data_IF_149621296834
#
_entry.id   IF_149621296834
#
_cell.length_a   1.000
_cell.length_b   1.000
_cell.length_c   1.000
_cell.angle_alpha   90.00
_cell.angle_beta   90.00
_cell.angle_gamma   90.00
#
_symmetry.space_group_name_H-M   'P 1'
#
loop_
_entity.id
_entity.type
_entity.pdbx_description
1 polymer ?
#
# COMPACT_ATOMS: atom_id res chain seq x y z
N UNK A 1 5.51 3.86 18.58
CA UNK A 1 5.08 2.72 19.62
C UNK A 1 6.39 2.70 20.04
N UNK A 2 7.09 1.75 19.16
CA UNK A 2 8.66 1.28 19.90
C UNK A 2 9.37 2.05 20.04
N UNK A 3 9.64 3.76 19.54
CA UNK A 3 10.64 4.64 20.34
C UNK A 3 9.84 5.08 21.60
N UNK A 4 8.79 5.15 22.12
CA UNK A 4 7.79 5.69 23.15
C UNK A 4 8.62 4.20 24.07
N UNK A 5 8.53 3.19 23.34
CA UNK A 5 8.67 2.12 24.46
C UNK A 5 10.09 2.51 25.00
N UNK A 6 11.05 2.65 23.95
CA UNK A 6 12.56 2.41 24.32
C UNK A 6 12.52 3.33 25.19
N UNK A 7 12.82 4.80 24.63
CA UNK A 7 12.68 5.88 26.06
C UNK A 7 12.16 5.83 27.61
N UNK A 8 11.09 5.07 26.82
CA UNK A 8 10.36 4.89 28.77
C UNK A 8 11.05 3.72 29.73
N UNK A 9 11.52 3.29 28.48
CA UNK A 9 12.66 1.76 29.50
C UNK A 9 13.97 2.68 30.10
N UNK A 10 14.41 3.34 29.47
CA UNK A 10 15.86 3.89 29.10
C UNK A 10 15.78 5.25 30.33
N UNK A 11 14.23 6.02 29.99
CA UNK A 11 14.11 7.01 31.31
C UNK A 11 13.97 6.35 32.83
N UNK A 12 13.15 5.28 32.76
CA UNK A 12 13.20 4.48 34.07
C UNK A 12 13.87 3.79 34.31
N UNK A 13 14.83 3.61 33.75
CA UNK A 13 16.21 3.35 34.44
C UNK A 13 17.67 4.32 35.03
N UNK A 14 17.25 5.74 34.69
CA UNK A 14 17.86 6.54 35.38
C UNK A 14 16.94 8.15 36.35
N UNK A 15 15.98 7.53 36.27
CA UNK A 15 14.97 8.58 36.86
C UNK A 15 14.36 7.78 38.41
N UNK A 16 15.18 7.37 39.08
CA UNK A 16 14.42 6.93 40.34
C UNK A 16 13.38 7.85 40.82
N UNK A 17 12.38 7.27 41.66
CA UNK A 17 11.24 7.90 42.16
C UNK A 17 10.16 9.28 40.89
N UNK A 18 11.00 8.69 39.84
CA UNK A 18 9.57 9.69 38.76
C UNK A 18 8.73 8.25 38.33
N UNK A 19 7.73 8.77 38.21
CA UNK A 19 6.53 7.81 37.73
C UNK A 19 6.61 8.11 35.56
N UNK A 20 7.72 7.18 34.98
CA UNK A 20 7.63 7.59 33.63
C UNK A 20 6.54 6.78 33.26
N UNK A 21 5.77 6.75 32.23
CA UNK A 21 4.72 6.66 31.37
C UNK A 21 4.54 6.97 29.57
N UNK A 22 4.41 5.38 29.10
CA UNK A 22 3.57 6.56 27.70
C UNK A 22 2.99 6.48 27.36
N UNK A 23 2.61 7.34 26.27
CA UNK A 23 1.31 7.49 25.34
C UNK A 23 1.18 7.17 23.86
N UNK A 24 0.71 6.15 23.37
CA UNK A 24 0.33 6.36 22.24
C UNK A 24 -1.22 5.73 21.76
N UNK A 25 -1.59 5.55 20.84
CA UNK A 25 -2.31 5.17 19.84
C UNK A 25 -2.29 3.43 19.95
N UNK A 26 -1.60 2.88 19.99
CA UNK A 26 -1.57 1.70 19.98
C UNK A 26 -1.23 0.97 21.67
N UNK A 27 -1.90 1.87 22.67
CA UNK A 27 -2.07 1.42 24.26
C UNK A 27 -3.26 1.27 24.35
N UNK A 28 -4.00 0.07 25.32
CA UNK A 28 -4.98 0.20 25.58
C UNK A 28 -5.50 1.62 26.67
N UNK A 29 -7.14 1.39 26.01
CA UNK A 29 -7.64 2.24 27.00
C UNK A 29 -7.57 3.02 28.64
N UNK A 30 -7.44 1.58 29.11
CA UNK A 30 -6.54 1.83 30.88
C UNK A 30 -5.61 2.38 31.00
N UNK A 31 -4.41 2.54 29.86
CA UNK A 31 -2.97 2.65 29.84
C UNK A 31 -3.20 3.98 29.59
N UNK A 32 -3.81 4.13 28.29
CA UNK A 32 -4.00 5.91 28.11
C UNK A 32 -4.83 7.00 29.71
N UNK A 33 -5.71 5.84 29.94
CA UNK A 33 -6.41 6.71 31.23
C UNK A 33 -5.51 6.81 32.31
N UNK A 34 -4.58 5.91 32.45
CA UNK A 34 -3.70 5.83 32.92
C UNK A 34 -2.62 7.31 33.16
N UNK A 35 -2.29 7.38 31.52
CA UNK A 35 -1.31 8.56 31.55
C UNK A 35 -1.95 9.71 31.56
N UNK A 36 -3.24 9.85 31.30
CA UNK A 36 -3.69 11.26 31.54
C UNK A 36 -4.22 11.58 32.54
N UNK A 37 -4.24 10.65 33.69
CA UNK A 37 -4.82 10.98 35.27
C UNK A 37 -4.28 11.90 35.91
N UNK A 38 -4.61 12.90 36.65
CA UNK A 38 -3.78 13.26 37.76
C UNK A 38 -2.98 12.63 38.28
N UNK A 39 -1.43 12.80 38.58
CA UNK A 39 -0.82 12.17 39.37
C UNK A 39 -0.39 12.62 40.99
N UNK A 40 -1.20 13.78 41.03
CA UNK A 40 -1.15 14.13 42.79
C UNK A 40 -0.10 15.04 43.03
N UNK A 41 0.74 14.36 43.80
CA UNK A 41 1.94 14.69 44.40
C UNK A 41 3.27 13.78 43.54
N UNK A 42 3.36 13.56 42.44
CA UNK A 42 4.10 12.15 41.84
C UNK A 42 4.89 13.04 40.43
N UNK A 43 5.78 12.79 40.92
CA UNK A 43 6.25 13.62 39.21
C UNK A 43 6.32 12.45 38.25
N UNK A 44 5.76 12.98 37.11
CA UNK A 44 5.40 12.35 36.22
C UNK A 44 6.25 12.79 34.69
N UNK A 45 7.08 11.99 34.24
CA UNK A 45 7.29 11.74 33.38
C UNK A 45 6.28 11.15 31.43
N UNK A 46 5.61 11.72 30.77
CA UNK A 46 4.72 11.23 29.76
C UNK A 46 5.58 11.21 28.49
N UNK A 47 6.48 10.14 27.68
CA UNK A 47 7.01 10.06 26.70
C UNK A 47 5.74 9.97 25.54
N UNK A 48 5.31 10.87 25.01
CA UNK A 48 4.46 10.43 23.88
C UNK A 48 4.56 10.71 22.37
N UNK A 49 3.64 10.02 21.21
CA UNK A 49 3.86 10.37 19.71
C UNK A 49 2.77 11.37 19.98
N UNK A 50 2.79 11.82 18.54
CA UNK A 50 2.37 13.09 18.30
C UNK A 50 0.66 13.36 18.78
N UNK A 51 -0.35 11.90 19.20
CA UNK A 51 -0.97 11.87 20.25
C UNK A 51 -1.51 12.92 21.06
N UNK A 52 -0.55 13.72 22.00
CA UNK A 52 -0.66 14.50 22.71
C UNK A 52 -0.65 16.43 22.52
N UNK A 53 -0.61 15.95 21.27
CA UNK A 53 0.08 17.62 20.22
C UNK A 53 -1.31 17.79 20.27
N UNK A 54 -2.79 17.58 19.79
CA UNK A 54 -4.03 18.09 19.53
C UNK A 54 -5.05 17.02 20.39
N UNK A 55 -4.86 15.77 20.68
CA UNK A 55 -5.91 15.43 20.58
C UNK A 55 -6.67 14.86 22.19
N UNK A 56 -5.50 15.17 22.80
CA UNK A 56 -5.26 14.74 24.04
C UNK A 56 -5.12 15.64 25.63
N UNK A 57 -5.58 15.79 26.76
CA UNK A 57 -4.89 16.85 27.23
C UNK A 57 -4.19 16.13 28.83
N UNK A 58 -2.66 16.67 28.90
CA UNK A 58 -2.27 16.08 30.06
C UNK A 58 -2.47 17.27 30.80
N UNK A 59 -2.84 16.70 31.94
CA UNK A 59 -3.17 18.11 33.28
C UNK A 59 -1.78 17.86 33.66
N UNK A 60 -1.63 19.39 34.33
CA UNK A 60 -0.36 19.45 34.89
C UNK A 60 1.00 19.73 34.28
N UNK A 61 1.27 19.25 32.65
CA UNK A 61 2.47 19.66 32.06
C UNK A 61 2.78 21.11 32.27
N UNK A 62 4.42 21.01 32.54
CA UNK A 62 5.10 22.78 32.90
C UNK A 62 6.48 22.43 32.26
N UNK A 63 6.48 21.46 30.83
CA UNK A 63 7.95 20.86 30.63
C UNK A 63 7.70 20.19 30.21
N UNK A 64 8.05 20.65 28.21
CA UNK A 64 7.67 20.14 26.84
C UNK A 64 9.57 19.80 26.76
N UNK A 65 9.71 18.39 26.06
CA UNK A 65 10.91 18.35 25.54
C UNK A 65 10.03 17.84 23.79
N UNK A 66 10.79 18.02 23.06
CA UNK A 66 10.04 18.27 21.47
C UNK A 66 11.34 17.87 20.74
N UNK A 67 11.24 16.25 20.42
CA UNK A 67 11.91 15.78 18.74
C UNK A 67 12.36 16.80 17.50
N UNK A 68 11.13 17.45 17.83
CA UNK A 68 10.71 18.26 16.38
C UNK A 68 10.67 16.93 14.98
N UNK A 69 10.21 15.92 15.56
CA UNK A 69 10.36 15.17 14.80
C UNK A 69 8.87 14.73 14.56
N UNK A 70 7.84 14.21 13.43
CA UNK A 70 7.09 13.42 13.58
C UNK A 70 6.38 12.08 12.72
N UNK A 71 5.07 11.81 12.65
CA UNK A 71 5.45 10.34 12.13
C UNK A 71 3.91 10.74 11.16
N UNK A 72 4.04 10.74 9.64
CA UNK A 72 2.76 10.76 8.90
C UNK A 72 3.05 9.66 7.81
N UNK A 73 1.24 9.17 7.59
CA UNK A 73 1.15 8.15 6.99
C UNK A 73 1.19 8.44 5.33
N UNK A 74 2.01 7.86 4.75
CA UNK A 74 2.31 8.21 3.49
C UNK A 74 1.97 7.36 2.17
N UNK A 75 1.20 7.24 1.41
CA UNK A 75 0.99 6.42 0.36
C UNK A 75 2.14 6.69 -0.47
N UNK A 76 2.70 5.53 -0.71
CA UNK A 76 3.93 5.37 -1.89
C UNK A 76 3.20 4.30 -3.31
N UNK A 77 2.70 5.87 -4.20
CA UNK A 77 1.95 5.22 -5.07
C UNK A 77 2.78 4.23 -6.43
N UNK A 78 4.31 4.02 -6.37
CA UNK A 78 4.57 3.19 -6.99
C UNK A 78 4.23 1.88 -6.91
N UNK A 79 3.55 1.94 -5.30
CA UNK A 79 3.67 0.58 -4.52
C UNK A 79 2.26 0.46 -4.17
N UNK A 80 1.59 1.46 -4.31
CA UNK A 80 -0.19 1.31 -3.82
C UNK A 80 -0.20 0.67 -2.25
N UNK A 81 0.74 1.27 -1.13
CA UNK A 81 1.36 0.92 -0.21
C UNK A 81 1.39 2.08 1.11
N UNK A 82 0.34 2.22 1.74
CA UNK A 82 0.36 3.33 3.00
C UNK A 82 1.55 3.22 3.79
N UNK A 83 2.67 3.70 4.27
CA UNK A 83 3.50 3.72 5.37
C UNK A 83 4.00 4.68 6.24
N UNK A 84 3.77 4.40 7.79
CA UNK A 84 4.56 5.52 8.36
C UNK A 84 5.95 6.02 7.99
N UNK A 85 5.97 7.65 7.79
CA UNK A 85 7.55 7.99 7.52
C UNK A 85 7.84 9.04 8.29
N UNK A 86 9.18 9.05 8.96
CA UNK A 86 9.60 9.74 9.58
C UNK A 86 9.89 11.19 8.97
N UNK A 87 9.40 11.93 9.45
CA UNK A 87 9.41 13.48 8.48
C UNK A 87 9.96 14.90 9.58
N UNK A 88 10.14 15.68 9.73
CA UNK A 88 10.37 16.83 10.32
C UNK A 88 9.13 17.18 10.73
N UNK A 89 8.90 17.57 11.77
CA UNK A 89 7.36 18.56 11.99
C UNK A 89 7.24 19.66 11.29
N UNK A 90 6.20 20.44 11.24
CA UNK A 90 5.40 22.22 11.10
C UNK A 90 6.07 23.15 12.59
N UNK A 91 6.66 24.21 11.79
CA UNK A 91 6.51 24.77 12.82
C UNK A 91 5.16 25.44 13.80
N UNK A 92 3.93 25.19 12.81
CA UNK A 92 2.66 25.27 13.59
C UNK A 92 2.40 24.30 14.57
N UNK A 93 3.44 22.47 14.25
CA UNK A 93 3.16 22.00 15.24
C UNK A 93 4.18 22.14 16.40
N UNK A 94 5.09 22.14 16.20
CA UNK A 94 5.90 22.61 17.22
C UNK A 94 5.52 23.64 18.18
N UNK A 95 4.90 24.51 17.75
CA UNK A 95 4.32 25.76 18.86
C UNK A 95 3.16 25.45 19.55
N UNK A 96 2.09 24.36 18.81
CA UNK A 96 1.21 23.56 19.43
C UNK A 96 1.60 22.85 21.11
N UNK A 97 2.92 21.80 20.11
CA UNK A 97 3.43 20.91 21.62
C UNK A 97 3.72 21.94 22.59
N UNK A 98 4.54 23.23 22.04
CA UNK A 98 5.33 24.09 23.48
C UNK A 98 4.20 24.29 24.02
N UNK A 99 3.08 24.66 23.49
CA UNK A 99 1.79 25.43 24.33
C UNK A 99 1.07 24.43 25.80
N UNK A 100 1.69 22.98 25.02
CA UNK A 100 0.63 22.38 26.17
C UNK A 100 1.39 22.38 27.54
N UNK A 101 3.09 22.81 27.66
CA UNK A 101 3.75 23.31 29.03
C UNK A 101 3.01 24.66 29.09
N UNK A 102 2.02 25.47 28.77
CA UNK A 102 2.19 27.17 29.48
C UNK A 102 0.47 26.59 29.19
N UNK A 103 -0.33 25.90 29.37
CA UNK A 103 -1.97 25.55 29.48
C UNK A 103 -2.49 26.15 30.62
N UNK A 104 -1.68 25.50 31.76
CA UNK A 104 -2.10 26.10 33.07
C UNK A 104 -1.58 27.22 34.00
N UNK A 105 -0.48 27.63 33.30
CA UNK A 105 0.37 28.98 33.72
C UNK A 105 1.90 28.81 33.21
N UNK A 106 2.86 29.55 33.57
CA UNK A 106 4.41 29.42 32.77
C UNK A 106 4.53 28.32 33.09
N UNK A 107 5.47 27.69 31.31
CA UNK A 107 6.22 26.61 31.42
C UNK A 107 7.21 26.13 30.45
N UNK A 108 7.94 25.64 30.12
CA UNK A 108 9.36 25.48 29.61
C UNK A 108 8.56 24.91 28.40
N UNK A 109 9.19 24.72 27.09
CA UNK A 109 9.42 23.98 25.65
C UNK A 109 11.25 24.32 25.38
N UNK A 110 11.66 22.65 25.31
CA UNK A 110 13.05 22.84 24.49
C UNK A 110 12.87 21.63 23.60
N UNK A 111 13.52 22.43 22.57
CA UNK A 111 13.04 21.88 21.10
C UNK A 111 14.69 21.09 20.94
N UNK A 112 14.50 19.76 20.69
CA UNK A 112 15.70 19.12 20.20
C UNK A 112 16.40 19.52 19.12
N UNK A 113 16.48 20.74 18.33
CA UNK A 113 16.93 20.93 17.37
C UNK A 113 17.96 21.82 17.03
N UNK A 114 18.49 22.03 16.52
CA UNK A 114 19.10 23.61 16.23
C UNK A 114 18.61 24.50 15.55
N UNK A 115 18.93 25.81 15.56
CA UNK A 115 18.34 27.01 15.09
C UNK A 115 18.05 27.04 13.61
N UNK A 116 18.84 26.61 13.01
CA UNK A 116 19.27 26.64 11.22
C UNK A 116 18.07 25.92 10.78
N UNK A 117 17.69 24.18 11.81
CA UNK A 117 17.14 23.31 11.07
C UNK A 117 15.11 23.83 11.65
N UNK A 118 14.86 25.10 12.30
CA UNK A 118 13.95 25.34 12.69
C UNK A 118 13.64 26.86 11.67
N UNK A 119 14.56 27.04 11.11
CA UNK A 119 14.10 28.41 10.00
C UNK A 119 14.18 27.81 9.10
N UNK A 120 14.75 26.18 8.81
CA UNK A 120 14.34 25.10 7.49
C UNK A 120 12.93 24.73 7.73
N UNK A 121 12.78 24.72 8.46
CA UNK A 121 10.90 23.76 9.10
C UNK A 121 9.74 24.55 8.14
N UNK A 122 8.96 23.59 7.48
CA UNK A 122 7.52 24.24 6.62
C UNK A 122 6.89 24.95 7.91
N UNK A 123 6.12 25.94 7.53
CA UNK A 123 5.53 26.95 9.00
C UNK A 123 4.03 25.93 8.98
N UNK A 124 3.23 25.08 8.12
CA UNK A 124 2.62 24.51 8.63
C UNK A 124 2.92 23.01 8.06
N UNK A 125 1.75 21.68 8.60
CA UNK A 125 1.91 20.62 8.30
C UNK A 125 1.46 20.36 7.25
N UNK A 126 1.93 19.65 6.31
CA UNK A 126 1.39 18.98 4.49
C UNK A 126 0.33 18.55 4.85
N UNK A 127 -0.84 18.80 3.76
CA UNK A 127 -2.20 18.75 3.93
C UNK A 127 -2.16 17.39 3.93
N UNK A 128 -3.10 16.74 4.48
CA UNK A 128 -3.20 15.17 4.38
C UNK A 128 -3.60 14.61 3.31
N UNK A 129 -4.90 15.61 2.08
CA UNK A 129 -4.76 14.83 1.20
C UNK A 129 -3.86 14.80 0.05
N UNK A 130 -2.70 15.17 0.19
CA UNK A 130 -1.28 15.58 -0.61
C UNK A 130 -0.35 13.88 -0.13
N UNK A 131 -0.92 13.03 0.64
CA UNK A 131 -0.26 11.94 1.31
C UNK A 131 -1.17 10.96 1.45
N UNK A 132 -2.74 10.88 1.68
CA UNK A 132 -3.76 10.28 2.12
C UNK A 132 -3.89 9.33 0.71
N UNK A 133 -4.88 8.13 0.81
CA UNK A 133 -5.71 7.43 -0.19
C UNK A 133 -6.75 7.88 -0.68
N UNK A 134 -7.35 8.10 -1.23
CA UNK A 134 -8.26 9.38 -1.57
C UNK A 134 -9.80 8.26 -1.84
N UNK A 135 -9.64 7.06 -2.35
CA UNK A 135 -10.30 6.56 -2.73
C UNK A 135 -11.79 6.33 -2.28
N UNK A 136 -11.81 5.98 -1.17
CA UNK A 136 -13.47 6.68 0.04
C UNK A 136 -13.65 8.43 0.03
N UNK A 137 -12.78 9.00 0.14
CA UNK A 137 -13.05 10.56 -0.33
C UNK A 137 -13.64 10.84 -1.77
N UNK A 138 -12.98 9.82 -3.08
CA UNK A 138 -13.38 10.35 -3.79
C UNK A 138 -15.02 10.03 -4.12
N UNK A 139 -15.26 8.19 -3.79
CA UNK A 139 -16.90 7.66 -3.90
C UNK A 139 -17.48 8.72 -3.30
N UNK A 140 -17.66 9.28 -2.21
CA UNK A 140 -18.02 10.25 -1.21
C UNK A 140 -18.76 11.23 -1.95
N UNK A 141 -17.70 11.99 -2.51
CA UNK A 141 -17.87 13.26 -3.49
C UNK A 141 -18.71 13.09 -5.00
N UNK A 142 -18.25 11.62 -5.13
CA UNK A 142 -19.37 11.19 -6.75
C UNK A 142 -20.66 11.17 -6.31
N UNK A 143 -20.77 10.45 -5.03
CA UNK A 143 -22.10 10.20 -3.93
C UNK A 143 -23.03 11.68 -4.24
N UNK A 144 -21.89 12.61 -3.56
CA UNK A 144 -22.73 13.78 -3.22
C UNK A 144 -23.24 14.81 -4.77
N UNK A 145 -22.26 14.04 -5.81
CA UNK A 145 -22.70 14.44 -7.70
C UNK A 145 -21.93 15.75 -7.64
N UNK A 146 -20.54 16.03 -7.12
CA UNK A 146 -19.65 16.51 -7.53
C UNK A 146 -18.28 15.90 -7.47
N UNK A 147 -18.27 14.36 -8.67
CA UNK A 147 -16.96 14.05 -9.06
C UNK A 147 -15.96 14.95 -8.99
N UNK A 148 -14.43 14.42 -8.38
CA UNK A 148 -13.27 14.99 -8.16
C UNK A 148 -13.32 16.97 -7.45
N UNK A 149 -14.68 16.96 -6.54
CA UNK A 149 -14.76 17.88 -5.60
C UNK A 149 -14.84 19.23 -6.51
N UNK A 150 -15.51 18.76 -7.91
CA UNK A 150 -15.83 20.16 -8.80
C UNK A 150 -16.81 20.93 -8.06
N UNK A 151 -16.45 22.43 -8.18
CA UNK A 151 -17.39 23.60 -8.17
C UNK A 151 -17.69 23.14 -6.48
N UNK A 152 -16.77 22.68 -5.63
CA UNK A 152 -16.96 23.07 -4.20
C UNK A 152 -15.90 23.53 -3.85
N UNK A 153 -15.99 24.28 -2.76
CA UNK A 153 -15.09 25.32 -1.75
C UNK A 153 -14.10 24.53 -1.34
N UNK A 154 -13.23 23.70 -1.62
CA UNK A 154 -11.95 22.51 -0.62
C UNK A 154 -11.19 23.60 -0.22
N UNK A 155 -11.04 23.34 1.31
CA UNK A 155 -9.49 24.20 1.74
C UNK A 155 -8.15 23.91 1.61
N UNK A 156 -8.66 22.91 0.57
CA UNK A 156 -7.08 22.34 -0.35
C UNK A 156 -7.33 22.04 -1.48
N UNK A 157 -7.10 22.42 -2.32
CA UNK A 157 -6.97 21.16 -3.59
C UNK A 157 -6.84 20.37 -3.54
N UNK A 158 -7.60 19.11 -4.45
CA UNK A 158 -7.08 17.87 -4.41
C UNK A 158 -5.96 17.89 -5.66
N UNK A 159 -4.67 16.91 -5.48
CA UNK A 159 -3.94 16.87 -6.12
C UNK A 159 -4.03 15.81 -6.94
N UNK A 160 -4.23 16.48 -8.48
CA UNK A 160 -4.58 15.86 -9.53
C UNK A 160 -4.35 14.27 -10.32
N UNK A 161 -2.83 13.96 -10.00
CA UNK A 161 -2.29 12.53 -10.00
C UNK A 161 -3.02 12.26 -8.72
N UNK A 162 -3.24 11.90 -7.49
CA UNK A 162 -3.99 11.18 -6.60
C UNK A 162 -5.84 11.00 -6.99
N UNK A 163 -6.28 12.19 -7.60
CA UNK A 163 -7.29 12.20 -8.22
C UNK A 163 -7.59 10.93 -9.21
N UNK A 164 -6.62 10.81 -10.00
CA UNK A 164 -6.49 10.11 -11.30
C UNK A 164 -6.52 8.56 -10.59
N UNK A 165 -5.71 8.00 -10.10
CA UNK A 165 -5.21 6.94 -9.36
C UNK A 165 -6.85 6.16 -8.30
N UNK A 166 -6.58 6.93 -7.35
CA UNK A 166 -8.36 7.16 -6.83
C UNK A 166 -9.31 6.38 -7.65
N UNK A 167 -9.53 7.64 -8.97
CA UNK A 167 -10.67 7.35 -9.85
C UNK A 167 -10.62 5.84 -10.73
N UNK A 168 -9.22 5.74 -11.35
CA UNK A 168 -8.75 4.48 -12.01
C UNK A 168 -9.29 3.16 -11.15
N UNK A 169 -9.07 2.87 -9.34
CA UNK A 169 -9.28 2.12 -8.65
C UNK A 169 -11.14 2.09 -8.79
N UNK A 170 -11.52 3.40 -8.35
CA UNK A 170 -12.88 3.37 -8.21
C UNK A 170 -13.90 3.05 -9.75
N UNK A 171 -12.81 2.94 -10.89
CA UNK A 171 -13.73 2.53 -11.99
C UNK A 171 -13.32 0.92 -11.99
N UNK A 172 -12.36 0.42 -11.64
CA UNK A 172 -12.09 -1.06 -11.65
C UNK A 172 -13.06 -1.64 -10.36
N UNK A 173 -13.47 -0.80 -9.28
CA UNK A 173 -14.47 -1.43 -8.49
C UNK A 173 -15.71 -1.55 -8.91
N UNK A 174 -16.23 -0.88 -9.95
CA UNK A 174 -17.25 -0.66 -10.90
C UNK A 174 -18.42 0.80 -9.94
N UNK A 175 -17.64 1.19 -9.17
CA UNK A 175 -18.10 2.25 -8.63
C UNK A 175 -18.32 3.56 -9.21
N UNK A 176 -17.59 3.86 -10.11
CA UNK A 176 -18.04 5.18 -11.19
C UNK A 176 -18.16 4.43 -12.20
N UNK A 177 -18.15 5.62 -13.23
CA UNK A 177 -17.77 5.67 -14.59
C UNK A 177 -16.95 6.48 -15.44
N UNK A 178 -16.85 6.09 -16.69
CA UNK A 178 -15.41 6.89 -17.33
C UNK A 178 -15.51 8.08 -17.17
N UNK A 179 -16.78 8.94 -16.96
CA UNK A 179 -16.49 10.34 -16.34
C UNK A 179 -16.23 10.84 -14.93
N UNK A 180 -16.02 10.02 -14.17
CA UNK A 180 -16.17 9.46 -12.80
C UNK A 180 -17.94 9.84 -11.95
N UNK A 181 -18.70 10.05 -12.44
CA UNK A 181 -19.82 9.89 -11.74
C UNK A 181 -20.32 8.19 -11.29
N UNK A 182 -20.93 8.67 -10.65
CA UNK A 182 -21.12 7.67 -9.43
C UNK A 182 -22.22 6.83 -10.26
N UNK A 183 -22.18 5.24 -10.21
CA UNK A 183 -22.87 4.25 -10.56
C UNK A 183 -24.12 3.74 -9.90
N UNK A 184 -24.73 3.07 -10.09
CA UNK A 184 -25.56 1.90 -9.08
C UNK A 184 -24.86 1.36 -8.08
N UNK A 185 -23.58 0.37 -8.59
CA UNK A 185 -23.07 0.06 -7.80
C UNK A 185 -22.24 0.79 -6.98
N UNK A 186 -21.86 1.91 -7.59
CA UNK A 186 -20.92 3.02 -6.33
C UNK A 186 -21.64 3.45 -5.23
N UNK A 187 -22.98 3.81 -5.34
CA UNK A 187 -24.61 3.89 -4.48
C UNK A 187 -24.66 3.37 -3.40
N UNK A 188 -24.05 1.58 -4.21
CA UNK A 188 -24.58 0.44 -2.70
C UNK A 188 -23.70 0.50 -2.29
N UNK A 189 -22.07 0.38 -2.89
CA UNK A 189 -20.74 0.40 -2.07
C UNK A 189 -20.43 1.93 -0.91
N UNK A 190 -21.29 2.79 -1.29
CA UNK A 190 -21.46 3.97 -0.23
C UNK A 190 -22.11 3.48 0.68
N UNK A 191 -23.45 2.76 0.59
CA UNK A 191 -24.17 2.66 2.20
C UNK A 191 -23.20 1.95 3.22
N UNK A 192 -21.84 1.18 3.17
CA UNK A 192 -21.46 0.31 3.86
C UNK A 192 -20.40 1.40 4.09
N UNK A 193 -20.11 0.92 5.84
CA UNK A 193 -19.52 2.17 6.52
C UNK A 193 -18.27 1.10 6.40
N UNK A 194 -17.54 1.01 5.38
CA UNK A 194 -15.94 0.34 5.10
C UNK A 194 -15.16 0.88 3.72
N UNK A 195 -14.22 0.76 4.04
CA UNK A 195 -13.36 0.93 2.58
C UNK A 195 -13.95 0.43 1.51
N UNK A 196 -14.16 1.20 0.30
CA UNK A 196 -14.73 0.58 -0.93
C UNK A 196 -14.41 -0.52 -1.54
N UNK A 197 -13.07 -0.56 -1.24
CA UNK A 197 -12.70 -2.12 -1.32
C UNK A 197 -13.20 -3.46 -0.68
N UNK A 198 -13.38 -2.79 0.57
CA UNK A 198 -13.51 -4.12 1.58
C UNK A 198 -15.65 -4.55 1.34
N UNK A 199 -15.98 -3.04 1.35
CA UNK A 199 -17.32 -2.96 0.64
C UNK A 199 -17.85 -4.09 -0.22
N UNK A 200 -16.80 -4.20 -1.56
CA UNK A 200 -16.81 -4.72 -2.71
C UNK A 200 -16.92 -6.18 -2.23
N UNK A 201 -15.91 -6.58 -1.20
CA UNK A 201 -15.84 -7.69 -1.29
C UNK A 201 -15.77 -8.42 0.32
N UNK A 202 -17.08 -8.01 0.29
CA UNK A 202 -18.26 -7.72 1.54
C UNK A 202 -19.64 -8.32 0.81
N UNK A 203 -20.06 -7.08 -0.55
CA UNK A 203 -21.12 -8.04 -1.38
C UNK A 203 -20.90 -9.29 -2.30
N UNK A 204 -19.66 -8.76 -3.02
CA UNK A 204 -18.78 -10.01 -4.09
C UNK A 204 -19.24 -11.73 -3.57
N UNK A 205 -17.81 -11.49 -2.12
CA UNK A 205 -17.64 -12.55 -1.75
C UNK A 205 -18.82 -12.89 -0.92
N UNK A 206 -20.15 -12.53 -0.72
CA UNK A 206 -20.87 -13.48 0.34
C UNK A 206 -21.71 -14.25 -0.85
N UNK A 207 -21.94 -13.75 -2.03
CA UNK A 207 -22.23 -14.74 -3.41
C UNK A 207 -21.93 -16.41 -3.03
N UNK A 208 -20.15 -16.23 -2.43
CA UNK A 208 -19.01 -16.98 -2.95
C UNK A 208 -19.34 -17.84 -1.64
N UNK A 209 -19.18 -17.38 -0.67
CA UNK A 209 -18.78 -17.96 0.70
C UNK A 209 -19.75 -17.69 1.49
N UNK A 210 -20.70 -17.33 1.77
CA UNK A 210 -21.60 -17.05 2.15
C UNK A 210 -21.50 -15.96 3.26
N UNK A 211 -23.10 -15.09 3.30
CA UNK A 211 -22.45 -13.78 4.22
C UNK A 211 -22.52 -13.62 5.65
N UNK A 212 -22.39 -14.80 6.70
CA UNK A 212 -21.96 -14.47 7.94
C UNK A 212 -20.60 -14.69 7.70
N UNK A 213 -20.02 -15.63 7.35
CA UNK A 213 -18.83 -15.87 7.22
C UNK A 213 -17.97 -14.21 6.60
N UNK A 214 -18.52 -14.26 5.46
CA UNK A 214 -17.46 -12.87 4.62
C UNK A 214 -17.89 -11.60 5.67
N UNK A 215 -19.11 -11.72 6.38
CA UNK A 215 -19.28 -10.40 7.09
C UNK A 215 -17.94 -10.25 8.36
N UNK A 216 -17.55 -11.45 8.66
CA UNK A 216 -17.09 -11.78 10.04
C UNK A 216 -15.57 -11.52 9.75
N UNK A 217 -15.19 -12.04 7.89
CA UNK A 217 -13.76 -11.51 7.88
C UNK A 217 -13.80 -9.92 7.18
N UNK A 218 -14.25 -9.68 6.91
CA UNK A 218 -14.83 -8.46 6.46
C UNK A 218 -14.47 -7.33 8.00
N UNK A 219 -14.98 -7.83 8.96
CA UNK A 219 -14.88 -7.32 10.34
C UNK A 219 -13.71 -7.28 10.43
N UNK A 220 -12.79 -8.33 10.49
CA UNK A 220 -11.62 -8.95 11.08
C UNK A 220 -10.98 -7.98 10.12
N UNK A 221 -10.72 -7.86 8.70
CA UNK A 221 -9.67 -7.03 7.88
C UNK A 221 -10.07 -5.63 8.39
N UNK A 222 -10.76 -5.14 9.11
CA UNK A 222 -11.20 -3.45 9.87
C UNK A 222 -10.49 -3.50 10.88
N UNK A 223 -9.79 -4.40 11.83
CA UNK A 223 -9.32 -4.37 13.19
C UNK A 223 -7.63 -4.13 12.66
N UNK A 224 -6.84 -3.23 13.60
CA UNK A 224 -5.47 -2.77 13.68
C UNK A 224 -4.92 -3.52 13.71
N UNK A 225 -5.04 -5.19 14.32
CA UNK A 225 -4.26 -5.94 14.42
C UNK A 225 -3.12 -6.15 13.77
N UNK A 226 -1.62 -6.76 14.80
CA UNK A 226 -0.55 -7.03 13.82
C UNK A 226 -0.07 -8.19 14.13
N UNK A 227 -1.00 -9.47 13.49
CA UNK A 227 -1.01 -10.31 13.79
C UNK A 227 -1.27 -11.25 11.99
N UNK A 228 0.03 -11.48 11.15
CA UNK A 228 0.47 -11.83 10.15
C UNK A 228 -0.34 -13.01 9.72
N UNK A 229 -0.73 -14.22 10.47
CA UNK A 229 -1.45 -15.19 10.00
C UNK A 229 -3.03 -14.61 10.11
N UNK A 230 -3.90 -14.39 9.18
CA UNK A 230 -4.94 -13.48 8.99
C UNK A 230 -5.81 -15.13 9.27
N UNK A 231 -5.85 -16.38 9.69
CA UNK A 231 -6.67 -17.71 9.57
C UNK A 231 -6.68 -18.09 10.73
N UNK A 232 -5.78 -17.64 11.91
CA UNK A 232 -5.35 -18.12 12.90
C UNK A 232 -5.57 -16.91 13.83
N UNK A 233 -5.94 -15.63 13.10
CA UNK A 233 -6.39 -14.35 13.93
C UNK A 233 -7.97 -14.68 13.83
N UNK A 234 -8.98 -14.96 12.60
CA UNK A 234 -10.30 -15.51 12.59
C UNK A 234 -10.90 -16.33 13.70
N UNK A 235 -9.30 -17.24 13.40
CA UNK A 235 -10.13 -18.34 14.13
C UNK A 235 -9.80 -18.25 15.98
N UNK A 236 -9.28 -17.39 16.45
CA UNK A 236 -8.89 -16.52 18.12
C UNK A 236 -10.47 -16.03 18.12
N UNK A 237 -10.57 -14.98 17.12
CA UNK A 237 -11.61 -14.04 17.21
C UNK A 237 -13.05 -15.03 17.48
N UNK A 238 -13.21 -15.73 16.92
CA UNK A 238 -14.40 -16.62 16.98
C UNK A 238 -14.34 -17.77 17.60
N UNK A 239 -13.83 -18.28 18.82
CA UNK A 239 -13.15 -18.67 19.67
C UNK A 239 -13.34 -18.09 20.80
N UNK A 240 -13.52 -16.64 20.91
CA UNK A 240 -13.41 -15.60 21.87
C UNK A 240 -11.91 -15.38 22.96
N UNK A 241 -10.91 -16.13 21.80
CA UNK A 241 -9.88 -15.87 23.01
C UNK A 241 -9.18 -14.45 22.70
N UNK A 242 -9.86 -13.82 21.31
CA UNK A 242 -8.62 -12.48 20.78
C UNK A 242 -9.48 -11.41 21.79
N UNK A 243 -8.92 -10.20 22.19
CA UNK A 243 -9.39 -9.38 22.97
C UNK A 243 -10.08 -8.19 23.00
N UNK A 244 -10.52 -8.40 21.05
CA UNK A 244 -10.88 -7.59 20.73
C UNK A 244 -12.69 -8.79 20.19
N UNK A 245 -12.38 -9.86 20.86
CA UNK A 245 -13.77 -10.81 19.62
C UNK A 245 -14.86 -10.36 20.13
N UNK A 246 -15.59 -9.79 21.24
CA UNK A 246 -16.94 -9.13 21.59
C UNK A 246 -17.03 -7.89 20.58
N UNK A 247 -16.00 -6.71 20.39
CA UNK A 247 -15.88 -5.71 19.61
C UNK A 247 -16.74 -6.37 17.94
N UNK A 248 -15.45 -7.04 17.80
CA UNK A 248 -15.25 -8.02 16.27
C UNK A 248 -16.53 -8.46 15.84
N UNK A 249 -17.72 -9.32 17.06
CA UNK A 249 -18.67 -10.40 17.06
C UNK A 249 -19.86 -8.79 16.43
N UNK A 250 -20.01 -7.33 16.89
CA UNK A 250 -20.77 -6.99 17.01
C UNK A 250 -21.01 -6.37 15.73
N UNK A 251 -19.72 -6.15 15.52
CA UNK A 251 -19.09 -5.53 13.59
C UNK A 251 -19.87 -6.56 13.01
N UNK A 252 -19.36 -7.71 13.01
CA UNK A 252 -19.81 -9.07 12.07
C UNK A 252 -21.04 -8.94 11.75
N UNK A 253 -22.19 -9.17 12.66
CA UNK A 253 -23.25 -8.98 12.97
C UNK A 253 -23.42 -7.54 12.55
N UNK A 254 -23.38 -6.76 12.64
CA UNK A 254 -23.54 -5.03 11.63
C UNK A 254 -23.34 -5.42 10.35
N UNK A 255 -22.57 -5.64 9.72
CA UNK A 255 -22.32 -6.19 8.63
C UNK A 255 -22.94 -7.28 7.65
N UNK A 256 -23.16 -8.34 8.36
CA UNK A 256 -24.30 -9.16 8.01
C UNK A 256 -25.74 -8.80 7.56
N UNK A 257 -26.03 -8.38 8.68
CA UNK A 257 -27.31 -7.02 8.52
C UNK A 257 -27.47 -6.31 6.72
N UNK A 258 -26.38 -5.75 7.02
CA UNK A 258 -26.37 -4.90 5.55
C UNK A 258 -26.35 -5.67 3.95
N UNK A 259 -26.09 -6.91 4.09
CA UNK A 259 -25.88 -7.44 2.67
C UNK A 259 -27.15 -8.78 2.92
N UNK A 260 -27.72 -9.59 1.78
CA UNK A 260 -28.32 -10.50 1.77
C UNK A 260 -28.01 -11.49 2.19
N UNK A 261 -29.19 -12.66 2.95
CA UNK A 261 -28.55 -13.64 3.49
C UNK A 261 -28.20 -14.49 2.49
N UNK A 262 -26.76 -15.43 2.34
CA UNK A 262 -26.97 -15.97 1.16
C UNK A 262 -26.01 -17.20 2.78
N UNK A 263 -26.44 -18.62 2.40
CA UNK A 263 -25.72 -19.42 3.11
C UNK A 263 -24.56 -19.59 2.70
N UNK A 264 -23.87 -20.80 4.08
CA UNK A 264 -22.51 -20.69 3.73
C UNK A 264 -21.82 -21.86 2.68
N UNK A 265 -21.18 -22.05 2.29
CA UNK A 265 -20.43 -22.73 1.14
C UNK A 265 -19.91 -23.81 1.84
N UNK A 266 -19.41 -25.12 1.39
CA UNK A 266 -18.35 -25.97 1.65
C UNK A 266 -16.89 -25.54 1.14
N UNK A 267 -16.35 -24.60 1.42
CA UNK A 267 -15.28 -24.36 1.73
C UNK A 267 -14.30 -24.12 2.44
N UNK A 268 -13.13 -24.24 2.73
CA UNK A 268 -12.28 -23.98 3.68
C UNK A 268 -12.41 -22.84 4.13
N UNK A 269 -11.38 -22.92 5.45
CA UNK A 269 -11.50 -21.35 6.36
C UNK A 269 -10.40 -20.82 5.20
N UNK A 270 -9.09 -21.33 4.89
CA UNK A 270 -8.00 -20.60 4.58
C UNK A 270 -8.89 -19.92 3.16
N UNK A 271 -9.34 -20.81 2.14
CA UNK A 271 -9.81 -20.29 0.82
C UNK A 271 -11.09 -19.46 1.30
N UNK A 272 -11.52 -19.14 2.38
CA UNK A 272 -13.04 -18.23 3.18
C UNK A 272 -12.44 -16.69 2.77
N UNK A 273 -10.96 -17.10 3.70
CA UNK A 273 -10.12 -15.60 3.93
C UNK A 273 -9.66 -15.38 2.44
N UNK A 274 -9.00 -16.04 1.82
CA UNK A 274 -8.41 -15.98 1.04
C UNK A 274 -9.30 -15.11 -0.11
N UNK A 275 -10.65 -15.72 -0.13
CA UNK A 275 -11.25 -15.09 -1.42
C UNK A 275 -11.79 -13.86 -0.99
N UNK A 276 -12.11 -13.46 0.35
CA UNK A 276 -12.52 -11.64 1.12
C UNK A 276 -11.17 -11.21 0.96
N UNK A 277 -10.01 -11.57 1.10
CA UNK A 277 -8.99 -10.40 0.40
C UNK A 277 -8.57 -10.20 -0.34
N UNK A 278 -8.20 -11.46 -1.29
CA UNK A 278 -8.23 -11.10 -2.98
C UNK A 278 -9.19 -10.23 -3.83
N UNK A 279 -10.51 -10.24 -3.21
CA UNK A 279 -11.59 -9.79 -4.21
C UNK A 279 -11.52 -8.04 -3.14
N UNK A 280 -11.23 -7.90 -1.99
CA UNK A 280 -10.74 -6.49 -1.66
C UNK A 280 -9.05 -5.96 -2.44
N UNK A 281 -8.28 -6.68 -2.27
CA UNK A 281 -7.45 -6.46 -3.11
C UNK A 281 -6.37 -7.30 -4.08
N UNK A 282 -7.19 -7.21 -5.03
CA UNK A 282 -6.63 -8.12 -6.02
C UNK A 282 -5.20 -7.86 -6.72
N UNK A 283 -4.83 -6.57 -6.67
CA UNK A 283 -3.62 -5.83 -6.97
C UNK A 283 -2.61 -6.91 -5.78
N UNK A 284 -2.80 -7.02 -4.94
CA UNK A 284 -1.93 -7.43 -3.92
C UNK A 284 -1.82 -9.21 -3.63
N UNK A 285 -2.65 -9.70 -4.89
CA UNK A 285 -2.05 -10.89 -4.76
C UNK A 285 -0.58 -11.34 -5.21
N UNK A 286 -0.24 -12.75 -4.54
CA UNK A 286 1.38 -12.22 -4.39
C UNK A 286 1.83 -13.59 -4.70
N UNK A 287 3.26 -13.62 -5.26
CA UNK A 287 2.98 -14.82 -5.95
C UNK A 287 4.68 -14.77 -5.67
N UNK A 288 5.36 -16.02 -5.07
CA UNK A 288 6.77 -16.50 -4.77
C UNK A 288 7.79 -16.17 -5.66
N UNK A 289 8.63 -15.84 -5.34
CA UNK A 289 10.38 -15.20 -6.09
C UNK A 289 11.01 -16.99 -6.35
N UNK A 290 10.76 -18.09 -5.62
CA UNK A 290 11.28 -19.14 -5.79
C UNK A 290 11.02 -20.25 -4.82
N UNK A 291 11.44 -21.30 -5.36
CA UNK A 291 11.32 -22.40 -3.99
C UNK A 291 11.52 -21.96 -2.74
N UNK A 292 11.13 -21.90 -1.50
CA UNK A 292 11.62 -21.86 -0.34
C UNK A 292 11.97 -20.10 0.09
N UNK A 293 11.72 -19.47 -0.61
CA UNK A 293 11.57 -17.99 -0.78
C UNK A 293 10.96 -17.52 0.03
N UNK A 294 11.27 -16.59 1.17
CA UNK A 294 11.02 -15.43 1.78
C UNK A 294 10.31 -13.91 0.88
N UNK A 295 10.58 -14.23 -0.49
CA UNK A 295 10.62 -12.64 -0.85
C UNK A 295 9.20 -13.22 -2.05
N UNK A 296 8.50 -12.54 -1.99
CA UNK A 296 7.43 -12.51 -3.12
C UNK A 296 7.52 -11.30 -4.51
N UNK A 297 6.36 -11.42 -5.26
CA UNK A 297 6.58 -10.37 -6.43
C UNK A 297 4.49 -10.29 -6.10
N UNK A 298 3.90 -8.81 -5.71
CA UNK A 298 2.41 -8.58 -5.85
C UNK A 298 2.04 -8.10 -7.18
N UNK A 299 0.90 -8.75 -7.57
CA UNK A 299 0.59 -8.63 -8.74
C UNK A 299 0.50 -6.88 -9.42
N UNK A 300 0.70 -6.15 -8.62
CA UNK A 300 1.32 -4.75 -8.53
C UNK A 300 2.39 -4.04 -9.34
N UNK A 301 2.99 -5.28 -9.24
CA UNK A 301 4.86 -4.95 -9.22
C UNK A 301 5.45 -4.73 -8.21
N UNK A 302 4.65 -5.18 -7.06
CA UNK A 302 5.80 -4.96 -5.80
C UNK A 302 6.17 -5.41 -5.35
N UNK A 303 7.68 -5.74 -4.78
CA UNK A 303 8.11 -7.04 -4.08
C UNK A 303 7.88 -6.34 -2.75
N UNK A 304 7.83 -7.83 -2.33
CA UNK A 304 7.39 -7.78 -0.62
C UNK A 304 7.95 -9.23 0.19
N UNK A 305 8.72 -8.60 1.44
CA UNK A 305 9.20 -9.93 2.39
C UNK A 305 7.95 -10.05 3.08
N UNK A 306 8.26 -11.72 3.81
CA UNK A 306 7.77 -12.44 5.03
C UNK A 306 8.18 -12.12 6.02
N UNK A 307 8.03 -11.61 7.55
CA UNK A 307 8.88 -11.14 8.50
C UNK A 307 9.48 -12.33 8.84
N UNK A 308 10.76 -12.18 9.38
CA UNK A 308 11.69 -13.43 10.27
C UNK A 308 11.01 -14.18 11.19
N UNK A 309 9.87 -13.58 11.61
CA UNK A 309 8.74 -14.51 12.71
C UNK A 309 7.71 -14.86 11.72
N UNK A 310 8.07 -15.32 10.70
CA UNK A 310 6.11 -15.46 9.69
C UNK A 310 5.93 -17.17 10.46
N UNK A 311 4.64 -16.91 10.97
CA UNK A 311 3.72 -18.17 11.16
C UNK A 311 4.35 -19.50 10.05
N UNK A 312 4.53 -20.57 10.45
CA UNK A 312 4.66 -22.03 9.46
C UNK A 312 3.64 -22.02 8.10
N UNK A 313 2.63 -21.80 8.26
CA UNK A 313 1.55 -22.11 7.53
C UNK A 313 1.35 -20.99 6.25
N UNK A 314 2.64 -19.80 6.43
CA UNK A 314 2.69 -18.57 5.47
C UNK A 314 4.00 -19.23 4.41
N UNK A 315 4.78 -20.27 4.97
CA UNK A 315 6.46 -20.58 4.64
C UNK A 315 6.56 -21.38 2.90
N UNK A 316 7.28 -21.23 2.55
CA UNK A 316 6.97 -22.27 1.35
C UNK A 316 5.58 -21.98 0.66
N UNK A 317 4.79 -21.23 0.93
CA UNK A 317 3.59 -20.88 0.11
C UNK A 317 4.03 -20.26 -1.23
N UNK A 318 3.29 -20.49 -2.48
CA UNK A 318 3.42 -20.04 -4.00
C UNK A 318 3.28 -19.00 -4.26
N UNK A 319 2.01 -19.15 -3.81
CA UNK A 319 0.92 -17.91 -3.70
C UNK A 319 0.29 -17.31 -1.82
N UNK A 320 0.00 -15.71 -1.89
CA UNK A 320 -0.33 -15.44 -0.81
C UNK A 320 -1.40 -14.35 -1.59
N UNK A 321 -2.61 -14.68 -0.41
CA UNK A 321 -3.41 -13.47 -0.64
C UNK A 321 -3.29 -12.42 0.45
N UNK A 322 -2.62 -10.80 -0.06
CA UNK A 322 -1.56 -10.19 1.17
C UNK A 322 -3.08 -9.34 1.63
N UNK A 323 -3.48 -9.25 2.92
CA UNK A 323 -4.45 -7.98 3.13
C UNK A 323 -3.39 -6.70 3.56
N UNK A 324 -2.24 -6.41 4.52
CA UNK A 324 -1.51 -5.46 5.07
C UNK A 324 -0.24 -5.56 4.36
N UNK A 325 0.24 -4.57 4.59
CA UNK A 325 2.09 -4.36 4.24
C UNK A 325 2.67 -3.06 5.09
N UNK A 326 3.73 -3.25 5.31
CA UNK A 326 4.58 -2.01 5.64
C UNK A 326 5.72 -1.63 4.83
N UNK A 327 5.64 -0.21 5.04
CA UNK A 327 7.00 0.22 4.24
C UNK A 327 8.46 -0.30 5.77
N UNK A 328 9.40 -0.50 4.70
CA UNK A 328 10.84 -0.71 5.85
C UNK A 328 11.58 -0.23 4.86
N UNK A 329 12.99 0.12 5.59
CA UNK A 329 14.10 0.94 4.59
C UNK A 329 14.45 -0.25 3.34
N UNK A 330 14.15 -0.83 3.37
CA UNK A 330 15.00 -2.20 2.12
C UNK A 330 13.81 -2.46 1.67
N UNK A 331 12.47 -2.18 1.38
CA UNK A 331 11.20 -2.75 1.04
C UNK A 331 10.39 -2.50 1.16
N UNK A 332 9.51 -3.34 1.55
CA UNK A 332 7.87 -3.65 1.95
C UNK A 332 8.04 -4.87 3.17
N UNK A 333 7.20 -5.10 3.53
CA UNK A 333 6.73 -6.09 4.73
C UNK A 333 5.70 -6.40 5.02
N UNK A 334 5.28 -7.65 4.62
CA UNK A 334 4.08 -8.67 4.66
C UNK A 334 3.10 -8.08 6.14
N UNK A 335 2.33 -7.61 6.43
CA UNK A 335 1.72 -7.61 8.23
C UNK A 335 0.36 -8.28 8.07
N UNK A 336 -0.14 -9.04 6.97
CA UNK A 336 -1.18 -9.61 7.25
C UNK A 336 -1.49 -10.57 5.91
N UNK A 337 -1.54 -11.71 6.29
CA UNK A 337 -1.67 -12.52 4.60
C UNK A 337 -2.38 -13.87 4.88
N UNK A 338 -2.76 -14.78 4.41
CA UNK A 338 -3.35 -16.27 4.00
C UNK A 338 -2.37 -16.70 2.50
N UNK A 339 -2.74 -17.99 2.74
CA UNK A 339 -1.79 -18.66 1.37
C UNK A 339 -2.97 -18.71 0.35
N UNK A 340 -2.85 -18.79 -0.59
CA UNK A 340 -3.91 -18.68 -1.58
C UNK A 340 -3.60 -20.04 -2.77
N UNK A 341 -4.50 -20.28 -3.25
CA UNK A 341 -4.58 -21.62 -4.05
C UNK A 341 -4.14 -20.82 -5.72
N UNK A 342 -3.52 -21.33 -6.54
CA UNK A 342 -3.02 -20.26 -8.02
C UNK A 342 -4.32 -20.47 -8.68
N UNK A 343 -5.49 -21.79 -8.97
CA UNK A 343 -7.05 -20.58 -9.56
C UNK A 343 -7.46 -19.73 -8.66
N UNK A 344 -7.53 -19.68 -7.48
CA UNK A 344 -8.19 -18.80 -6.88
C UNK A 344 -7.72 -17.53 -7.15
N UNK A 345 -5.91 -17.37 -7.18
CA UNK A 345 -5.90 -16.18 -7.70
C UNK A 345 -5.89 -15.50 -8.83
N UNK A 346 -5.47 -16.76 -9.60
CA UNK A 346 -6.48 -16.59 -11.23
C UNK A 346 -7.56 -15.85 -11.56
N UNK A 347 -8.59 -16.32 -10.61
CA UNK A 347 -9.92 -15.79 -10.70
C UNK A 347 -10.11 -14.22 -9.89
N UNK A 348 -9.62 -14.45 -9.05
CA UNK A 348 -9.98 -13.40 -7.97
C UNK A 348 -8.81 -11.93 -8.86
N UNK A 349 -7.81 -12.48 -9.53
CA UNK A 349 -7.19 -11.93 -10.87
C UNK A 349 -7.73 -11.48 -11.79
N UNK A 350 -8.58 -12.15 -12.82
CA UNK A 350 -9.19 -12.05 -13.75
C UNK A 350 -9.02 -10.94 -14.56
N UNK A 351 -9.39 -9.67 -13.91
CA UNK A 351 -9.36 -8.58 -14.62
C UNK A 351 -7.72 -8.14 -14.70
N UNK A 352 -6.83 -8.27 -14.37
CA UNK A 352 -5.24 -7.97 -14.82
C UNK A 352 -4.60 -9.32 -15.30
N UNK A 353 -5.22 -10.08 -16.05
CA UNK A 353 -4.71 -11.27 -16.91
C UNK A 353 -4.61 -10.70 -18.14
N UNK A 354 -3.16 -11.19 -19.06
CA UNK A 354 -2.88 -10.46 -19.94
C UNK A 354 -1.91 -11.05 -20.26
N UNK A 355 -2.52 -11.46 -22.07
CA UNK A 355 -2.06 -12.10 -22.82
C UNK A 355 -0.66 -11.68 -23.75
N UNK A 356 0.35 -11.52 -23.91
CA UNK A 356 1.31 -10.25 -24.90
C UNK A 356 2.21 -11.53 -25.53
N UNK A 357 2.65 -10.64 -26.68
CA UNK A 357 3.64 -11.39 -27.16
C UNK A 357 4.65 -10.50 -28.05
N UNK A 358 5.54 -10.04 -26.51
CA UNK A 358 6.20 -8.90 -27.39
C UNK A 358 7.65 -9.62 -28.03
N UNK A 359 8.28 -8.61 -28.90
CA UNK A 359 9.19 -9.18 -29.83
C UNK A 359 10.55 -7.95 -29.44
N UNK A 360 11.50 -8.42 -28.63
CA UNK A 360 12.50 -7.85 -28.59
C UNK A 360 13.76 -8.29 -29.22
N UNK A 361 14.61 -7.02 -29.17
CA UNK A 361 16.18 -7.45 -29.83
C UNK A 361 17.00 -7.81 -28.62
N UNK A 362 17.39 -9.20 -28.74
CA UNK A 362 17.93 -9.85 -27.80
C UNK A 362 19.41 -10.73 -28.23
N UNK A 363 21.07 -10.48 -28.15
CA UNK A 363 22.03 -10.61 -28.64
C UNK A 363 22.29 -10.63 -30.26
N UNK A 364 21.84 -9.58 -30.89
CA UNK A 364 21.92 -9.86 -32.46
C UNK A 364 20.89 -10.51 -33.02
N UNK A 365 19.36 -10.91 -32.18
CA UNK A 365 18.86 -11.62 -33.01
C UNK A 365 17.39 -10.78 -32.11
N UNK A 366 16.23 -10.65 -33.38
CA UNK A 366 14.73 -10.76 -32.98
C UNK A 366 14.20 -11.82 -32.36
N UNK A 367 13.62 -12.12 -30.74
CA UNK A 367 13.29 -12.68 -30.21
C UNK A 367 11.49 -12.75 -30.03
N UNK A 368 10.90 -13.40 -30.57
CA UNK A 368 9.19 -13.21 -29.75
C UNK A 368 9.00 -14.28 -28.50
N UNK A 369 8.31 -13.87 -27.71
CA UNK A 369 7.84 -14.94 -26.56
C UNK A 369 6.34 -14.59 -26.39
N UNK A 370 5.26 -15.93 -26.42
CA UNK A 370 4.52 -15.27 -25.98
C UNK A 370 4.34 -15.12 -24.21
N UNK A 371 3.96 -14.33 -23.49
CA UNK A 371 3.51 -14.47 -21.87
C UNK A 371 2.68 -14.22 -21.49
N UNK A 372 1.94 -15.16 -20.75
CA UNK A 372 0.63 -14.31 -19.85
C UNK A 372 1.18 -14.10 -18.47
N UNK A 373 0.60 -13.14 -18.11
CA UNK A 373 1.02 -12.71 -16.76
C UNK A 373 -0.82 -12.37 -16.22
N UNK A 374 -0.38 -12.63 -14.64
CA UNK A 374 -1.33 -11.53 -13.76
C UNK A 374 -0.75 -10.38 -13.42
N UNK A 375 -1.12 -9.16 -13.63
CA UNK A 375 -0.52 -7.68 -13.64
C UNK A 375 0.98 -7.91 -14.16
N UNK A 376 2.14 -7.93 -12.69
CA UNK A 376 3.35 -7.65 -13.02
C UNK A 376 4.09 -9.11 -13.20
N UNK A 377 3.23 -10.05 -12.49
CA UNK A 377 3.77 -11.57 -12.27
C UNK A 377 3.43 -12.79 -13.72
N UNK A 378 4.79 -13.03 -14.16
CA UNK A 378 5.06 -13.92 -15.43
C UNK A 378 4.06 -15.06 -14.71
N UNK A 379 3.41 -15.43 -15.44
CA UNK A 379 2.89 -16.67 -15.16
C UNK A 379 3.30 -17.83 -15.95
N UNK A 380 3.62 -17.52 -17.15
CA UNK A 380 4.65 -18.24 -18.29
C UNK A 380 5.22 -17.97 -19.11
N UNK A 381 6.01 -18.02 -19.87
CA UNK A 381 6.96 -17.21 -20.97
C UNK A 381 7.27 -18.70 -22.43
N UNK A 382 6.26 -18.23 -23.38
CA UNK A 382 6.80 -19.53 -24.48
C UNK A 382 8.06 -19.06 -25.51
N UNK A 383 8.78 -19.48 -25.93
CA UNK A 383 9.34 -19.21 -27.00
C UNK A 383 8.31 -19.36 -29.02
N UNK A 384 7.87 -17.82 -29.10
CA UNK A 384 7.28 -18.27 -30.36
C UNK A 384 8.13 -17.18 -31.76
N UNK A 385 7.91 -17.86 -32.63
CA UNK A 385 8.06 -16.81 -34.11
C UNK A 385 7.78 -15.75 -33.75
N UNK A 386 8.37 -14.24 -34.17
CA UNK A 386 7.86 -12.86 -33.79
C UNK A 386 6.98 -12.19 -35.02
N UNK A 387 6.24 -11.94 -35.04
CA UNK A 387 5.54 -11.33 -36.14
C UNK A 387 6.50 -10.53 -37.26
N UNK A 388 6.17 -10.98 -38.34
CA UNK A 388 7.44 -10.72 -39.30
C UNK A 388 7.51 -8.82 -39.54
N UNK A 389 6.13 -7.90 -39.03
CA UNK A 389 5.69 -6.49 -38.95
C UNK A 389 7.12 -6.26 -37.80
N UNK A 390 6.27 -6.49 -36.87
CA UNK A 390 7.01 -6.44 -35.41
C UNK A 390 8.60 -6.47 -35.30
N UNK A 391 8.94 -7.64 -35.83
CA UNK A 391 10.35 -8.38 -35.90
C UNK A 391 11.00 -7.35 -36.74
N UNK A 392 10.68 -7.13 -38.12
CA UNK A 392 11.54 -5.78 -38.35
C UNK A 392 11.47 -4.61 -38.43
N UNK A 393 10.22 -3.89 -37.36
CA UNK A 393 10.26 -2.87 -36.67
C UNK A 393 11.13 -2.69 -35.72
N UNK A 394 11.41 -3.58 -34.35
CA UNK A 394 12.72 -3.76 -33.39
C UNK A 394 13.97 -4.14 -34.02
N UNK A 395 14.20 -4.49 -35.31
CA UNK A 395 15.30 -4.78 -35.56
C UNK A 395 15.87 -3.71 -36.23
N UNK A 396 14.58 -2.69 -37.04
CA UNK A 396 15.69 -1.44 -37.29
C UNK A 396 15.68 -0.64 -36.32
N UNK A 397 14.93 -0.37 -35.13
CA UNK A 397 15.11 0.48 -34.33
C UNK A 397 16.43 0.30 -33.28
N UNK A 398 16.58 -0.92 -33.09
CA UNK A 398 17.96 -1.81 -32.52
C UNK A 398 19.20 -1.40 -33.79
N UNK A 399 19.00 -1.16 -34.79
CA UNK A 399 19.85 -0.72 -35.99
C UNK A 399 20.34 0.65 -35.54
N UNK A 400 19.05 1.96 -35.59
CA UNK A 400 19.21 2.42 -35.59
C UNK A 400 19.75 3.30 -34.20
N UNK A 401 19.52 3.17 -33.14
CA UNK A 401 20.00 3.09 -31.80
C UNK A 401 21.34 3.00 -31.39
N UNK A 402 21.99 1.56 -32.34
CA UNK A 402 22.89 0.63 -31.97
C UNK A 402 24.36 1.30 -32.77
N UNK A 403 23.63 1.41 -34.33
CA UNK A 403 24.62 1.26 -35.34
C UNK A 403 24.73 -0.03 -36.00
N UNK A 404 25.14 -0.30 -37.07
CA UNK A 404 25.12 -1.39 -37.70
C UNK A 404 26.20 -2.74 -37.09
N UNK A 405 26.86 -2.41 -36.04
CA UNK A 405 27.49 -3.15 -35.54
C UNK A 405 26.58 -4.06 -34.15
N UNK A 406 25.36 -3.61 -34.23
CA UNK A 406 24.30 -4.43 -33.26
C UNK A 406 23.73 -5.55 -34.17
N UNK A 407 23.78 -5.34 -35.32
CA UNK A 407 23.42 -6.29 -36.23
C UNK A 407 24.94 -7.97 -36.74
N UNK A 408 24.54 -8.75 -36.30
CA UNK A 408 25.77 -9.77 -36.36
C UNK A 408 25.79 -9.96 -38.08
N UNK A 409 26.29 -9.47 -38.53
CA UNK A 409 26.55 -9.36 -40.36
C UNK A 409 27.27 -10.52 -40.45
N UNK A 410 26.88 -11.34 -41.55
CA UNK A 410 27.71 -12.73 -41.78
C UNK A 410 28.71 -11.74 -43.32
N UNK A 411 29.98 -12.87 -42.95
CA UNK A 411 31.34 -12.31 -43.89
C UNK A 411 30.90 -11.52 -44.99
N UNK A 412 29.94 -12.22 -45.87
CA UNK A 412 29.59 -11.88 -46.88
C UNK A 412 28.43 -10.34 -46.75
N UNK A 413 27.78 -9.94 -45.66
CA UNK A 413 27.00 -8.69 -45.12
C UNK A 413 28.13 -7.65 -44.78
N UNK A 414 29.17 -8.22 -44.45
CA UNK A 414 30.30 -7.42 -44.50
C UNK A 414 30.82 -7.29 -45.32
N UNK A 415 31.30 -7.84 -46.29
CA UNK A 415 32.01 -7.55 -47.78
C UNK A 415 31.10 -6.53 -48.91
N UNK A 416 29.82 -6.97 -48.73
CA UNK A 416 28.58 -6.53 -49.34
C UNK A 416 28.66 -4.56 -48.82
N UNK A 417 29.19 -4.33 -47.30
CA UNK A 417 28.66 -3.07 -46.81
C UNK A 417 29.48 -2.47 -47.23
N UNK A 418 31.39 -3.20 -47.13
CA UNK A 418 32.29 -2.09 -47.52
C UNK A 418 32.12 -2.01 -48.88
N UNK A 419 31.57 -2.48 -49.66
CA UNK A 419 31.58 -2.32 -51.22
C UNK A 419 30.64 -1.39 -51.45
N UNK A 420 29.26 -1.15 -50.86
CA UNK A 420 28.31 0.11 -51.52
C UNK A 420 28.74 1.27 -50.05
N UNK A 421 29.57 1.25 -49.14
CA UNK A 421 29.80 2.30 -48.49
C UNK A 421 31.53 2.81 -49.14
N UNK A 422 32.02 1.90 -50.36
CA UNK A 422 33.18 2.54 -50.93
C UNK A 422 32.32 3.24 -52.44
N UNK A 423 31.35 2.31 -52.66
CA UNK A 423 30.41 2.93 -54.00
C UNK A 423 30.15 4.51 -53.98
N UNK A 424 29.00 4.62 -52.62
CA UNK A 424 28.36 5.94 -52.22
C UNK A 424 29.70 6.42 -52.22
N UNK A 425 30.57 6.40 -51.77
CA UNK A 425 32.04 7.46 -51.45
C UNK A 425 32.70 7.94 -52.92
N UNK A 426 32.18 6.91 -53.40
CA UNK A 426 33.16 7.50 -54.91
C UNK A 426 32.17 8.00 -56.37
N UNK A 427 31.05 7.84 -55.84
CA UNK A 427 29.80 7.97 -56.73
C UNK A 427 28.49 8.63 -56.64
N UNK A 428 28.59 8.58 -55.17
CA UNK A 428 26.86 9.33 -54.41
C UNK A 428 26.40 8.48 -54.57
N UNK A 429 24.76 9.12 -55.29
CA UNK A 429 23.45 8.75 -55.22
C UNK A 429 23.47 8.26 -56.51
N UNK A 430 23.07 6.68 -56.81
CA UNK A 430 21.89 5.73 -55.78
C UNK A 430 22.23 5.10 -54.58
N UNK A 431 24.17 4.97 -54.87
CA UNK A 431 24.47 4.09 -53.57
C UNK A 431 24.32 4.78 -52.30
N UNK A 432 23.66 3.87 -51.19
CA UNK A 432 23.09 4.03 -49.99
C UNK A 432 24.39 4.60 -49.18
N UNK A 433 24.24 5.73 -48.43
CA UNK A 433 25.64 5.41 -47.47
C UNK A 433 25.32 4.51 -46.12
N UNK A 434 26.00 3.31 -45.84
CA UNK A 434 26.07 2.31 -45.25
C UNK A 434 27.51 2.61 -44.38
N UNK A 435 27.75 3.90 -44.01
CA UNK A 435 28.72 4.29 -43.07
C UNK A 435 28.21 4.35 -41.72
N UNK A 436 28.85 4.05 -40.56
CA UNK A 436 28.19 4.02 -39.21
C UNK A 436 27.36 5.38 -38.58
#
# INVERSE_FOLDING_TARGET
AREVDHVVADLRSRLAGIDVVGLSGAMSAREQDHALSDPGNVRRVIVSTAVAESSLTVPGVRLVVDSGLSREPRLDRGRGMTGLVTVRESRASAVQRAGRAARLGPGVAVRCLRAQDWAGMNADPTPEVDHADLVASLLSLAVWGSPRGEGMALPTPLPQDRVAAAEEELRDLGAVDAEGRITARGRHLATFPLDPRLARALTDGAAIIGSRRCAEIAAMLGLEDGQVDLVGQWRQLRSGRHPEAAMWRREADRLARLINDVPPTDITDDDAVATVVSLARPGWIARSRGVGSTSYLLACGTGVDLPRNCPPGLLGQPWLAVARTSRITSGALIRAAVPLSESAALESGEAMLTNDTPVTWDGGKVRGRRVSRLGAIELSSTPVRPDPVRARHVALEAVRSGGLDVASLTKNGESLRRRLALAHRVFGDPWPDVSD
#
